data_IF_476023021703
#
_entry.id   IF_476023021703
#
_cell.length_a   1.000
_cell.length_b   1.000
_cell.length_c   1.000
_cell.angle_alpha   90.00
_cell.angle_beta   90.00
_cell.angle_gamma   90.00
#
_symmetry.space_group_name_H-M   'P 1'
#
loop_
_entity.id
_entity.type
_entity.pdbx_description
1 polymer ?
#
# COMPACT_ATOMS: atom_id res chain seq x y z
N UNK A 1 -19.31 -0.40 -19.57
CA UNK A 1 -19.21 -0.24 -17.80
C UNK A 1 -18.30 -1.15 -17.46
N UNK A 2 -17.44 -0.51 -16.40
CA UNK A 2 -16.58 -0.94 -15.98
C UNK A 2 -17.05 -2.40 -15.19
N UNK A 3 -16.17 -3.62 -15.60
CA UNK A 3 -16.61 -5.14 -15.31
C UNK A 3 -16.24 -4.99 -13.53
N UNK A 4 -17.26 -5.98 -12.72
CA UNK A 4 -17.29 -6.03 -11.42
C UNK A 4 -16.26 -6.25 -10.54
N UNK A 5 -15.29 -6.22 -9.75
CA UNK A 5 -14.45 -7.39 -9.27
C UNK A 5 -15.56 -7.93 -8.14
N UNK A 6 -14.62 -9.74 -7.65
CA UNK A 6 -15.48 -10.11 -6.95
C UNK A 6 -14.83 -9.97 -5.86
N UNK A 7 -13.25 -9.73 -5.95
CA UNK A 7 -12.20 -9.39 -4.96
C UNK A 7 -11.29 -7.87 -5.15
N UNK A 8 -11.18 -7.40 -4.32
CA UNK A 8 -10.04 -6.26 -4.28
C UNK A 8 -9.32 -6.17 -3.12
N UNK A 9 -8.05 -6.27 -3.72
CA UNK A 9 -6.27 -5.87 -2.88
C UNK A 9 -6.43 -4.46 -3.24
N UNK A 10 -6.28 -4.19 -1.74
CA UNK A 10 -5.79 -2.51 -1.74
C UNK A 10 -3.90 -2.68 -1.36
N UNK A 11 -3.37 -1.42 -1.77
CA UNK A 11 -2.25 -1.36 -1.01
C UNK A 11 -3.06 -0.21 0.01
N UNK A 12 -1.77 0.69 0.93
CA UNK A 12 -2.63 1.72 1.86
C UNK A 12 -2.32 2.87 2.01
N UNK A 13 -0.86 3.27 2.47
CA UNK A 13 -0.69 4.55 2.36
C UNK A 13 -0.64 5.44 0.24
N UNK A 14 -1.00 6.20 0.15
CA UNK A 14 -1.28 6.99 -0.64
C UNK A 14 -2.71 6.17 -1.64
N UNK A 15 -3.19 4.73 -1.13
CA UNK A 15 -4.17 4.47 -1.45
C UNK A 15 -5.59 4.36 -0.98
N UNK A 16 -5.48 4.16 0.56
CA UNK A 16 -6.52 4.17 1.45
C UNK A 16 -6.02 5.81 2.04
N UNK A 17 -4.85 5.84 2.83
CA UNK A 17 -4.49 6.31 3.72
C UNK A 17 -3.55 7.40 3.63
N UNK A 18 -3.37 8.71 4.40
CA UNK A 18 -2.18 9.28 4.29
C UNK A 18 -1.14 9.16 5.86
N UNK A 19 -0.04 8.72 6.04
CA UNK A 19 0.53 8.78 7.02
C UNK A 19 2.04 9.52 6.41
N UNK A 20 2.04 10.20 5.47
CA UNK A 20 3.51 10.51 5.30
C UNK A 20 4.28 11.35 6.30
N UNK A 21 3.32 12.15 6.52
CA UNK A 21 4.55 12.86 7.66
C UNK A 21 4.76 11.77 8.87
N UNK A 22 4.13 11.09 9.02
CA UNK A 22 5.01 10.18 10.19
C UNK A 22 5.93 9.56 9.73
N UNK A 23 5.84 8.99 8.62
CA UNK A 23 7.16 8.28 7.70
C UNK A 23 8.04 9.12 7.66
N UNK A 24 7.87 10.39 7.29
CA UNK A 24 8.81 11.36 6.93
C UNK A 24 9.48 11.35 8.28
N UNK A 25 8.92 11.76 9.43
CA UNK A 25 9.74 12.11 10.92
C UNK A 25 10.59 10.88 11.14
N UNK A 26 10.03 10.00 10.93
CA UNK A 26 10.75 8.41 11.26
C UNK A 26 12.07 8.60 10.32
N UNK A 27 11.50 8.61 9.09
CA UNK A 27 12.91 8.13 7.98
C UNK A 27 14.26 9.29 8.34
N UNK A 28 14.05 10.41 9.24
CA UNK A 28 14.66 11.81 9.64
C UNK A 28 15.01 11.28 10.52
N UNK A 29 14.44 10.90 11.56
CA UNK A 29 14.83 10.55 12.91
C UNK A 29 16.62 8.96 12.63
N UNK A 30 16.05 8.69 11.71
CA UNK A 30 17.04 7.23 10.92
C UNK A 30 18.27 7.89 10.82
N UNK A 31 18.12 9.13 9.33
CA UNK A 31 19.02 9.75 9.06
C UNK A 31 19.95 10.63 9.40
N UNK A 32 19.07 11.59 10.41
CA UNK A 32 20.15 12.27 11.80
C UNK A 32 20.53 11.45 12.48
N UNK A 33 21.02 9.86 12.50
CA UNK A 33 21.46 9.29 13.86
C UNK A 33 22.95 8.94 12.67
N UNK A 34 22.65 8.71 11.44
CA UNK A 34 23.91 8.25 10.72
C UNK A 34 24.26 9.73 10.50
N UNK A 35 24.25 10.76 10.87
CA UNK A 35 25.00 12.17 10.11
C UNK A 35 24.37 12.49 8.34
N UNK A 36 23.30 11.78 8.02
CA UNK A 36 22.62 11.69 6.43
C UNK A 36 22.02 12.94 6.49
N UNK A 37 21.83 13.49 5.23
CA UNK A 37 20.55 14.90 5.15
C UNK A 37 19.07 14.41 5.39
N UNK A 38 18.79 15.67 6.16
CA UNK A 38 16.92 15.02 6.29
C UNK A 38 16.57 15.21 4.60
N UNK A 39 15.54 14.29 4.87
CA UNK A 39 14.51 14.23 3.46
C UNK A 39 13.23 15.37 3.80
N UNK A 40 12.77 15.96 2.60
CA UNK A 40 11.37 16.15 2.48
C UNK A 40 10.75 15.39 2.37
N UNK A 41 9.52 15.78 2.83
CA UNK A 41 7.83 14.71 2.28
C UNK A 41 8.15 14.30 0.40
N UNK A 42 8.16 15.02 -0.21
CA UNK A 42 8.19 15.13 -1.99
C UNK A 42 9.72 13.77 -1.97
N UNK A 43 10.58 14.20 -1.56
CA UNK A 43 11.63 13.16 -1.28
C UNK A 43 11.58 11.60 -0.62
N UNK A 44 10.93 11.65 0.23
CA UNK A 44 10.89 10.36 1.24
C UNK A 44 9.02 9.84 0.06
N UNK A 45 8.20 10.31 -0.36
CA UNK A 45 7.31 10.19 -1.32
C UNK A 45 7.85 9.33 -2.59
N UNK A 46 8.84 9.99 -3.22
CA UNK A 46 9.56 9.17 -4.19
C UNK A 46 10.63 8.25 -4.25
N UNK A 47 11.37 8.31 -2.86
CA UNK A 47 12.57 7.11 -2.26
C UNK A 47 12.06 5.83 -1.96
N UNK A 48 10.92 5.95 -1.34
CA UNK A 48 9.87 4.87 -0.27
C UNK A 48 9.24 3.95 -1.43
N UNK A 49 9.80 3.29 -2.65
CA UNK A 49 9.03 2.64 -3.48
C UNK A 49 9.42 1.61 -3.02
N UNK A 50 9.69 0.94 -2.18
CA UNK A 50 10.40 -0.52 -2.12
C UNK A 50 10.17 -0.78 -0.53
N UNK A 51 9.88 -2.07 -0.19
CA UNK A 51 9.60 -2.42 1.44
C UNK A 51 10.91 -1.56 1.73
N UNK A 52 10.88 -1.86 3.52
CA UNK A 52 12.54 -1.26 4.08
C UNK A 52 13.72 -2.45 3.87
N UNK A 53 13.06 -3.44 3.84
CA UNK A 53 14.52 -4.60 4.01
C UNK A 53 15.10 -4.61 2.59
N UNK A 54 14.09 -3.90 1.33
CA UNK A 54 14.72 -3.72 0.35
C UNK A 54 15.58 -2.47 0.20
N UNK A 55 15.13 -1.28 0.41
CA UNK A 55 16.14 -0.10 0.70
C UNK A 55 16.70 0.38 1.62
N UNK A 56 16.63 -0.16 2.65
CA UNK A 56 17.32 0.46 3.81
C UNK A 56 19.03 0.12 3.67
N UNK A 57 19.10 -0.71 2.79
CA UNK A 57 20.76 -1.66 2.69
C UNK A 57 21.46 -0.40 2.08
N UNK A 58 20.87 -0.42 1.17
CA UNK A 58 21.16 0.65 0.22
C UNK A 58 21.19 2.40 0.38
N UNK A 59 20.75 3.03 1.63
CA UNK A 59 21.05 3.81 2.25
C UNK A 59 21.63 3.81 3.41
N UNK A 60 21.63 2.66 4.30
CA UNK A 60 22.20 3.01 5.56
C UNK A 60 23.48 1.83 5.73
N UNK A 61 24.12 1.22 4.44
CA UNK A 61 24.68 -0.10 4.29
C UNK A 61 24.39 -0.93 5.51
N UNK A 62 25.84 -2.11 6.23
CA UNK A 62 25.85 -2.43 6.66
C UNK A 62 25.03 -2.47 8.09
N UNK A 63 25.34 -1.08 8.53
CA UNK A 63 24.16 -0.55 9.59
C UNK A 63 22.39 -0.08 9.35
N UNK A 64 22.22 -0.98 8.03
CA UNK A 64 20.71 -0.86 8.05
C UNK A 64 19.98 -1.06 8.82
N UNK A 65 19.74 -2.65 10.02
CA UNK A 65 19.16 -2.82 11.25
C UNK A 65 19.04 -1.63 11.88
N UNK A 66 20.55 -1.11 12.67
CA UNK A 66 20.19 -0.49 13.41
C UNK A 66 19.46 0.96 13.13
N UNK A 67 19.39 1.49 11.78
CA UNK A 67 18.54 2.30 10.90
C UNK A 67 16.79 2.07 11.23
N UNK A 68 16.89 0.47 10.82
CA UNK A 68 15.39 0.34 11.00
C UNK A 68 14.68 0.19 12.76
N UNK A 69 15.49 -0.02 13.44
CA UNK A 69 15.43 0.41 14.70
C UNK A 69 14.77 1.82 15.08
N UNK A 70 16.13 2.25 14.96
CA UNK A 70 15.71 3.80 15.42
C UNK A 70 14.37 4.04 14.43
N UNK A 71 14.52 3.95 13.44
CA UNK A 71 12.83 4.39 12.69
C UNK A 71 11.66 3.66 13.08
N UNK A 72 11.14 2.25 13.31
CA UNK A 72 10.71 1.85 14.00
C UNK A 72 9.94 2.44 15.37
N UNK A 73 11.34 2.62 16.33
CA UNK A 73 10.49 3.63 17.27
C UNK A 73 10.36 4.97 17.65
N UNK A 74 10.66 5.78 16.50
CA UNK A 74 10.48 7.28 15.86
C UNK A 74 8.98 6.88 15.21
N UNK A 75 8.80 6.17 14.54
CA UNK A 75 7.13 5.92 13.88
C UNK A 75 6.45 5.24 15.08
N UNK A 76 6.62 4.35 16.17
CA UNK A 76 5.40 3.94 16.72
C UNK A 76 5.02 4.80 17.59
N UNK A 77 6.14 6.13 18.06
CA UNK A 77 5.68 7.13 18.76
C UNK A 77 4.46 8.16 17.91
N UNK A 78 4.20 7.86 16.33
CA UNK A 78 3.55 9.23 15.92
C UNK A 78 2.90 8.56 14.60
N UNK A 79 2.81 7.25 14.29
CA UNK A 79 2.22 6.76 13.08
C UNK A 79 0.89 6.53 13.38
N UNK A 80 0.11 6.66 14.54
CA UNK A 80 -1.49 6.73 14.74
C UNK A 80 -1.98 7.89 14.65
N UNK A 81 -1.22 9.11 15.59
CA UNK A 81 -1.47 10.61 15.52
C UNK A 81 -1.40 11.36 14.06
N UNK A 82 -0.52 10.71 13.27
CA UNK A 82 -0.15 11.28 12.14
C UNK A 82 -1.42 10.86 10.93
N UNK A 83 -1.72 9.72 11.01
CA UNK A 83 -2.75 8.93 10.51
C UNK A 83 -3.80 9.34 9.64
N UNK A 84 -4.20 9.49 8.80
CA UNK A 84 -5.69 10.17 7.83
C UNK A 84 -5.85 9.37 7.18
N UNK A 85 -7.42 9.16 7.03
CA UNK A 85 -8.21 8.62 5.92
C UNK A 85 -8.13 9.46 4.56
N UNK A 86 -7.73 8.64 3.31
CA UNK A 86 -7.69 9.42 1.97
C UNK A 86 -9.56 10.17 1.84
N UNK A 87 -9.41 11.14 1.26
CA UNK A 87 -10.96 11.20 0.88
C UNK A 87 -11.58 10.32 0.57
N UNK A 88 -12.84 9.74 0.36
CA UNK A 88 -13.68 8.83 0.22
C UNK A 88 -13.53 7.42 0.36
N UNK A 89 -12.63 7.06 1.26
CA UNK A 89 -11.66 5.84 1.03
C UNK A 89 -12.42 5.10 1.70
N UNK A 90 -13.21 5.83 3.18
CA UNK A 90 -14.08 4.70 3.70
C UNK A 90 -15.68 5.01 2.83
N UNK A 91 -16.32 5.79 2.64
CA UNK A 91 -17.37 5.57 1.17
C UNK A 91 -17.30 4.48 0.45
N UNK A 92 -15.70 4.52 -0.26
CA UNK A 92 -15.64 3.26 -1.03
C UNK A 92 -15.73 1.83 -0.56
N UNK A 93 -14.38 1.85 0.29
CA UNK A 93 -15.14 0.48 1.54
C UNK A 93 -16.26 -0.25 2.10
N UNK A 94 -16.67 0.94 2.15
CA UNK A 94 -18.27 0.38 2.86
C UNK A 94 -19.31 0.25 1.28
N UNK A 95 -19.24 1.11 0.39
CA UNK A 95 -20.26 0.65 -0.96
C UNK A 95 -19.94 -0.69 -1.79
N UNK A 96 -18.17 -1.32 -1.40
CA UNK A 96 -17.96 -2.36 -1.55
C UNK A 96 -18.03 -3.81 -0.85
N UNK A 97 -18.39 -3.66 0.26
CA UNK A 97 -18.99 -4.26 1.60
C UNK A 97 -20.52 -4.63 1.39
N UNK A 98 -20.78 -3.24 1.18
CA UNK A 98 -22.44 -3.82 0.54
C UNK A 98 -23.33 -4.72 -0.44
N UNK A 99 -22.12 -4.48 -1.41
CA UNK A 99 -22.22 -5.39 -2.74
C UNK A 99 -21.84 -6.67 -2.35
N UNK A 100 -20.89 -6.83 -1.38
CA UNK A 100 -20.19 -8.31 -0.86
C UNK A 100 -19.27 -8.54 -1.82
N UNK A 101 -18.00 -7.46 -2.25
CA UNK A 101 -16.82 -7.49 -2.71
C UNK A 101 -15.58 -8.05 -1.59
N UNK A 102 -15.26 -9.02 -1.94
CA UNK A 102 -14.31 -9.66 -0.67
C UNK A 102 -12.98 -8.63 -0.53
N UNK A 103 -12.86 -7.42 0.23
CA UNK A 103 -11.38 -7.00 0.71
C UNK A 103 -10.47 -7.28 1.16
N UNK A 104 -9.44 -6.98 1.20
CA UNK A 104 -8.08 -7.02 1.54
C UNK A 104 -6.88 -6.09 1.02
N UNK A 105 -5.71 -6.08 2.38
CA UNK A 105 -4.39 -5.27 1.90
C UNK A 105 -3.39 -5.96 1.74
N UNK A 106 -2.92 -5.02 0.84
CA UNK A 106 -1.02 -6.03 0.50
C UNK A 106 -0.21 -4.83 0.48
N UNK A 107 0.45 -4.71 1.74
CA UNK A 107 1.09 -3.13 1.67
C UNK A 107 2.75 -3.42 2.17
N UNK A 108 4.10 -2.89 2.01
CA UNK A 108 4.94 -3.09 2.25
C UNK A 108 5.47 -1.88 3.39
N UNK A 109 4.27 -1.54 3.90
CA UNK A 109 4.41 -1.50 5.47
C UNK A 109 4.42 -2.65 6.15
N UNK A 110 5.26 -2.17 7.41
CA UNK A 110 5.28 -3.34 8.32
C UNK A 110 3.59 -3.92 8.82
N UNK A 111 3.74 -5.39 9.10
CA UNK A 111 2.21 -5.85 9.47
C UNK A 111 1.83 -5.27 10.77
N UNK A 112 2.68 -4.94 11.55
CA UNK A 112 2.08 -4.70 13.01
C UNK A 112 1.50 -3.54 13.08
N UNK A 113 2.43 -2.48 11.82
CA UNK A 113 1.87 -0.90 11.92
C UNK A 113 0.44 -0.75 11.27
N UNK A 114 0.66 -1.49 9.85
CA UNK A 114 -0.42 -1.79 8.89
C UNK A 114 -1.53 -2.17 9.81
N UNK A 115 -1.66 -3.13 10.58
CA UNK A 115 -2.50 -3.59 11.35
C UNK A 115 -3.52 -2.62 12.77
N UNK A 116 -2.69 -2.00 13.40
CA UNK A 116 -2.80 -1.27 14.48
C UNK A 116 -3.31 -0.07 13.79
N UNK A 117 -3.07 0.63 12.37
CA UNK A 117 -3.69 1.76 11.76
C UNK A 117 -4.76 1.32 11.28
N UNK A 118 -4.67 0.25 10.69
CA UNK A 118 -6.15 -0.44 10.60
C UNK A 118 -7.34 -0.56 11.22
N UNK A 119 -7.33 -0.88 12.73
CA UNK A 119 -7.73 -1.00 13.99
C UNK A 119 -7.94 0.64 14.70
N UNK A 120 -6.94 1.64 14.62
CA UNK A 120 -7.56 2.99 14.99
C UNK A 120 -8.10 3.65 14.12
N UNK A 121 -8.58 3.20 12.49
CA UNK A 121 -9.71 3.59 11.74
C UNK A 121 -11.02 2.86 11.97
N UNK A 122 -10.96 1.68 12.74
CA UNK A 122 -11.77 0.74 12.88
C UNK A 122 -12.23 0.17 11.72
N UNK A 123 -11.36 0.27 10.68
CA UNK A 123 -11.64 -0.22 9.46
C UNK A 123 -11.38 -2.00 8.89
N UNK A 124 -10.80 -2.84 10.55
CA UNK A 124 -10.31 -3.79 10.35
C UNK A 124 -11.42 -5.14 10.06
N UNK A 125 -12.44 -4.44 10.14
CA UNK A 125 -14.17 -5.37 9.61
C UNK A 125 -14.58 -5.38 8.29
N UNK A 126 -13.43 -4.33 7.45
CA UNK A 126 -13.72 -4.11 6.14
C UNK A 126 -12.71 -5.59 5.53
N UNK A 127 -11.89 -5.94 6.30
CA UNK A 127 -11.02 -6.90 5.06
C UNK A 127 -11.17 -8.00 5.47
N UNK A 128 -10.93 -9.05 4.93
CA UNK A 128 -11.00 -10.58 4.88
C UNK A 128 -9.17 -10.98 5.63
N UNK A 129 -8.25 -10.23 5.23
CA UNK A 129 -7.00 -10.01 5.79
C UNK A 129 -5.97 -8.59 5.32
N UNK A 130 -4.98 -8.62 6.25
CA UNK A 130 -4.67 -7.65 6.28
C UNK A 130 -2.67 -7.90 6.54
N UNK A 131 -2.10 -7.73 5.20
CA UNK A 131 -0.71 -8.47 4.86
C UNK A 131 0.19 -7.25 4.32
N UNK A 132 1.22 -7.39 5.37
CA UNK A 132 2.17 -6.45 5.76
C UNK A 132 3.46 -6.79 4.92
N UNK A 133 4.70 -5.60 4.81
CA UNK A 133 6.02 -6.18 5.00
C UNK A 133 5.82 -7.37 6.24
N UNK A 134 6.67 -8.84 5.55
CA UNK A 134 7.35 -9.48 6.58
C UNK A 134 6.27 -10.95 6.71
N UNK A 135 5.26 -10.25 6.85
CA UNK A 135 4.17 -11.49 6.76
C UNK A 135 4.46 -12.32 5.78
N UNK A 136 4.63 -12.37 4.29
CA UNK A 136 4.87 -13.31 3.51
C UNK A 136 6.74 -13.19 3.47
N UNK A 137 7.02 -13.87 2.82
CA UNK A 137 8.78 -14.53 2.90
C UNK A 137 9.48 -13.42 1.92
N UNK A 138 8.71 -12.81 0.86
CA UNK A 138 8.92 -11.49 -0.77
C UNK A 138 7.75 -10.71 0.06
N UNK A 139 8.28 -9.27 -0.13
CA UNK A 139 7.39 -8.63 -0.30
C UNK A 139 6.84 -7.93 -1.89
N UNK A 140 5.75 -7.14 -1.88
CA UNK A 140 5.41 -6.45 -3.49
C UNK A 140 6.76 -5.43 -3.88
N UNK A 141 7.11 -6.68 -5.31
CA UNK A 141 6.22 -6.96 -6.22
C UNK A 141 5.55 -8.43 -6.24
N UNK A 142 6.62 -9.12 -5.32
CA UNK A 142 6.03 -10.50 -5.47
C UNK A 142 4.65 -11.12 -4.95
N UNK A 143 4.55 -12.04 -5.98
CA UNK A 143 2.70 -12.55 -5.57
C UNK A 143 2.71 -13.35 -4.37
N UNK A 144 3.57 -13.44 -3.46
CA UNK A 144 3.55 -14.11 -2.20
C UNK A 144 2.71 -13.30 -1.91
N UNK A 145 2.74 -12.08 -0.85
CA UNK A 145 1.92 -11.42 -0.10
C UNK A 145 0.07 -11.30 -1.19
N UNK A 146 -0.08 -11.71 -2.08
CA UNK A 146 -1.65 -11.55 -2.79
C UNK A 146 -1.98 -13.12 -2.29
N UNK A 147 -1.01 -14.21 -2.76
CA UNK A 147 -1.34 -15.70 -2.35
C UNK A 147 -1.72 -15.61 -0.74
N UNK A 148 -1.03 -15.31 0.02
CA UNK A 148 -1.39 -15.08 1.31
C UNK A 148 -2.90 -13.99 1.70
N UNK A 149 -3.10 -12.85 0.99
CA UNK A 149 -4.03 -11.87 1.35
C UNK A 149 -5.43 -12.72 0.57
N UNK A 150 -5.48 -13.29 0.24
CA UNK A 150 -6.52 -14.48 -0.43
C UNK A 150 -6.85 -15.50 0.22
N UNK A 151 -6.18 -16.20 0.78
CA UNK A 151 -5.69 -17.53 1.37
C UNK A 151 -7.15 -17.66 2.07
N UNK A 152 -7.56 -18.61 1.84
CA UNK A 152 -9.02 -19.32 2.53
C UNK A 152 -10.07 -18.26 1.77
N UNK A 153 -10.28 -17.77 1.08
CA UNK A 153 -10.92 -16.48 0.65
C UNK A 153 -12.33 -17.33 -0.11
N UNK A 154 -11.67 -18.31 -0.71
CA UNK A 154 -12.13 -18.73 -1.96
C UNK A 154 -12.40 -18.08 -3.49
N UNK A 155 -11.31 -16.83 -3.38
CA UNK A 155 -10.81 -16.43 -4.26
C UNK A 155 -9.59 -16.73 -5.09
N UNK A 156 -9.27 -16.72 -6.06
CA UNK A 156 -7.61 -16.71 -7.10
C UNK A 156 -7.57 -15.53 -7.75
N UNK A 157 -6.10 -15.36 -7.63
CA UNK A 157 -5.64 -14.32 -8.73
C UNK A 157 -6.52 -14.75 -10.36
N UNK A 158 -7.15 -13.55 -10.38
CA UNK A 158 -7.34 -14.05 -12.15
C UNK A 158 -8.23 -12.40 -12.76
N UNK A 159 -9.15 -12.03 -13.01
CA UNK A 159 -9.63 -11.08 -13.65
C UNK A 159 -10.74 -10.86 -13.09
N UNK A 160 -11.11 -11.54 -11.73
CA UNK A 160 -12.16 -11.25 -11.04
C UNK A 160 -12.37 -10.35 -9.71
N UNK A 161 -10.29 -10.60 -9.36
CA UNK A 161 -9.68 -10.09 -8.53
C UNK A 161 -8.61 -8.71 -8.90
N UNK A 162 -9.26 -7.61 -8.58
CA UNK A 162 -8.41 -6.36 -8.90
C UNK A 162 -7.01 -6.24 -7.51
N UNK A 163 -6.46 -6.01 -7.72
CA UNK A 163 -5.14 -5.00 -7.53
C UNK A 163 -5.07 -3.22 -7.53
N UNK A 164 -4.97 -2.54 -6.56
CA UNK A 164 -5.55 -1.36 -6.92
C UNK A 164 -4.00 -0.76 -5.39
N UNK A 165 -3.59 -0.09 -6.35
CA UNK A 165 -2.66 1.04 -5.61
C UNK A 165 -1.95 2.20 -6.33
N UNK A 166 -1.45 2.98 -5.77
CA UNK A 166 -0.90 4.11 -6.42
C UNK A 166 0.36 4.78 -6.99
N UNK A 167 0.74 3.08 -6.97
CA UNK A 167 2.58 3.12 -7.53
C UNK A 167 2.91 2.41 -8.48
N UNK A 168 4.30 2.43 -8.69
CA UNK A 168 4.57 1.47 -10.11
C UNK A 168 4.73 -0.08 -9.66
N UNK A 169 4.82 -0.55 -8.10
CA UNK A 169 5.23 -1.29 -7.32
C UNK A 169 4.03 -2.34 -7.10
N UNK A 170 2.90 -1.47 -7.13
CA UNK A 170 1.62 -2.08 -7.29
C UNK A 170 0.85 -2.56 -8.74
N UNK A 171 1.31 -1.69 -9.69
CA UNK A 171 1.28 -2.19 -10.86
C UNK A 171 1.61 -3.58 -11.15
N UNK A 172 3.00 -3.95 -10.77
CA UNK A 172 4.22 -4.58 -10.54
C UNK A 172 3.70 -6.11 -9.69
N UNK A 173 3.44 -5.66 -8.99
CA UNK A 173 2.73 -7.02 -8.09
C UNK A 173 1.50 -7.56 -8.91
N UNK A 174 0.07 -6.31 -9.05
CA UNK A 174 -0.87 -6.86 -9.57
C UNK A 174 -0.95 -7.82 -10.95
N UNK A 175 0.15 -7.65 -12.00
CA UNK A 175 0.40 -8.56 -13.18
C UNK A 175 1.28 -9.47 -12.40
N UNK A 176 2.30 -9.40 -12.06
CA UNK A 176 3.13 -10.68 -11.41
C UNK A 176 2.22 -11.59 -10.65
N UNK A 177 1.18 -11.34 -9.73
CA UNK A 177 0.36 -12.25 -9.26
C UNK A 177 -0.64 -12.48 -10.52
N UNK A 178 -1.29 -11.85 -11.04
CA UNK A 178 -1.95 -12.18 -12.33
C UNK A 178 -3.50 -11.69 -11.61
N UNK A 179 -3.67 -10.69 -10.97
CA UNK A 179 -4.64 -9.68 -11.00
C UNK A 179 -4.84 -8.69 -11.72
N UNK A 180 -5.93 -7.90 -11.86
CA UNK A 180 -6.62 -7.03 -12.96
C UNK A 180 -5.19 -5.62 -11.76
N UNK A 181 -4.46 -5.10 -12.34
CA UNK A 181 -3.44 -4.10 -12.08
C UNK A 181 -4.60 -3.15 -12.38
N UNK A 182 -4.74 -2.06 -11.11
CA UNK A 182 -5.53 -0.33 -11.14
C UNK A 182 -4.74 0.16 -10.56
N UNK A 183 -4.77 1.64 -11.46
CA UNK A 183 -4.12 2.97 -10.60
C UNK A 183 -5.14 3.50 -9.96
N UNK A 184 -4.53 4.11 -8.76
CA UNK A 184 -5.61 4.86 -8.27
C UNK A 184 -4.48 6.53 -7.57
N UNK A 185 -4.96 7.39 -7.85
CA UNK A 185 -4.40 8.93 -7.81
C UNK A 185 -3.69 9.15 -8.58
N UNK A 186 -2.82 10.14 -8.71
CA UNK A 186 -1.75 11.18 -9.77
C UNK A 186 -0.60 11.41 -9.63
N UNK A 187 -0.11 10.27 -8.73
CA UNK A 187 1.23 10.32 -8.46
C UNK A 187 2.12 9.75 -10.03
N UNK A 188 3.02 10.74 -10.28
CA UNK A 188 3.75 10.72 -11.67
C UNK A 188 4.47 9.06 -11.64
N UNK A 189 4.00 8.17 -12.81
CA UNK A 189 4.92 7.26 -12.78
C UNK A 189 5.31 7.51 -14.71
N UNK A 190 6.69 7.39 -14.62
CA UNK A 190 7.25 7.24 -15.82
C UNK A 190 6.29 6.51 -17.00
N UNK A 191 6.03 7.36 -18.56
CA UNK A 191 5.67 6.53 -19.14
C UNK A 191 5.74 5.17 -19.91
N UNK A 192 7.50 4.68 -19.77
CA UNK A 192 8.19 3.56 -19.98
C UNK A 192 7.92 2.81 -19.10
N UNK A 193 7.41 2.85 -17.72
CA UNK A 193 6.77 2.10 -16.88
C UNK A 193 5.60 1.80 -17.17
N UNK A 194 4.51 2.92 -17.16
CA UNK A 194 3.18 2.77 -17.82
C UNK A 194 2.80 1.96 -19.03
N UNK A 195 4.07 2.00 -19.82
CA UNK A 195 3.84 1.31 -21.26
C UNK A 195 3.98 -0.17 -20.89
N UNK A 196 5.12 -0.70 -20.04
CA UNK A 196 5.19 -2.24 -19.91
C UNK A 196 4.07 -2.62 -18.50
N UNK A 197 4.24 -1.92 -17.91
CA UNK A 197 2.63 -2.24 -16.56
C UNK A 197 1.56 -1.43 -16.48
N UNK A 198 0.84 -1.38 -17.99
CA UNK A 198 -0.21 -0.67 -18.19
C UNK A 198 -1.20 -1.40 -16.88
N UNK A 199 -2.04 -0.16 -16.53
CA UNK A 199 -3.24 -0.56 -16.04
C UNK A 199 -4.60 -0.84 -16.88
N UNK A 200 -4.85 -1.96 -16.10
CA UNK A 200 -6.52 -2.21 -16.68
C UNK A 200 -7.61 -0.85 -16.62
N UNK A 201 -7.63 -0.46 -15.38
CA UNK A 201 -8.08 0.84 -14.62
C UNK A 201 -7.23 2.06 -14.20
N UNK A 202 -7.76 3.39 -14.30
CA UNK A 202 -6.85 3.93 -13.76
C UNK A 202 -8.31 5.61 -13.49
N UNK A 203 -8.05 5.09 -11.82
CA UNK A 203 -9.06 6.23 -10.97
C UNK A 203 -8.11 7.32 -10.61
N UNK A 204 -8.54 8.62 -10.39
CA UNK A 204 -8.14 9.77 -9.87
C UNK A 204 -7.92 9.98 -8.22
N UNK A 205 -8.98 8.77 -7.73
CA UNK A 205 -8.98 8.85 -6.41
C UNK A 205 -10.08 7.60 -6.00
N UNK A 206 -10.55 7.55 -4.68
CA UNK A 206 -11.70 6.57 -3.99
C UNK A 206 -13.02 7.19 -4.86
N UNK A 207 -13.17 8.30 -4.73
CA UNK A 207 -14.38 9.02 -5.32
C UNK A 207 -14.74 8.45 -6.46
N UNK A 208 -13.87 8.40 -7.15
CA UNK A 208 -13.92 8.18 -8.78
C UNK A 208 -14.68 6.94 -9.17
N UNK A 209 -12.98 5.99 -8.20
CA UNK A 209 -13.14 4.82 -7.90
C UNK A 209 -14.70 3.92 -7.20
N UNK A 210 -15.37 4.70 -6.57
CA UNK A 210 -16.72 4.24 -5.84
C UNK A 210 -17.95 4.08 -6.96
N UNK A 211 -17.85 5.79 -8.03
CA UNK A 211 -18.72 6.03 -8.88
C UNK A 211 -19.10 4.86 -9.96
N UNK A 212 -17.43 5.15 -10.33
CA UNK A 212 -17.46 3.86 -11.42
C UNK A 212 -17.83 2.24 -11.00
N UNK A 213 -17.64 1.63 -9.83
CA UNK A 213 -18.33 0.28 -9.57
C UNK A 213 -19.46 0.52 -9.24
N UNK A 214 -20.45 1.44 -8.44
CA UNK A 214 -21.88 2.14 -8.11
C UNK A 214 -22.89 2.49 -8.99
N UNK A 215 -22.34 2.86 -9.96
CA UNK A 215 -23.24 3.84 -11.15
C UNK A 215 -23.33 2.34 -12.02
#
# INVERSE_FOLDING_TARGET
>A
MVEQPRAILFDWDSTLVDNWPGVTAAMNAALGAFDLPHWTEQEMRLRAKRSMRDNFPTIFGERWEDARDIFYAAFEERHLSALRALGGAEDLLSALRERSVLMGVVSNKNGNFLRAEAETLGWTGFFHRIVGATDAVKDKPSREPVDLALADSGHVPGDAVWFVGDSLVDLQCGVASGCVPVLIGDEPIAAADLEKWTPRHHFIDCDAMRRALTD
#
